data_IF_642770734113
#
_entry.id   IF_642770734113
#
_cell.length_a   1.000
_cell.length_b   1.000
_cell.length_c   1.000
_cell.angle_alpha   90.00
_cell.angle_beta   90.00
_cell.angle_gamma   90.00
#
_symmetry.space_group_name_H-M   'P 1'
#
loop_
_entity.id
_entity.type
_entity.pdbx_description
1 polymer ?
#
# COMPACT_ATOMS: atom_id res chain seq x y z
N UNK A 1 -1.71 8.95 -16.85
CA UNK A 1 -2.42 10.51 -16.58
C UNK A 1 -4.35 10.17 -16.96
N UNK A 2 -4.72 10.52 -15.83
CA UNK A 2 -6.58 10.15 -15.58
C UNK A 2 -6.99 11.42 -15.77
N UNK A 3 -8.27 11.54 -15.83
CA UNK A 3 -9.02 12.80 -15.54
C UNK A 3 -9.10 12.95 -14.41
N UNK A 4 -9.41 12.67 -13.43
CA UNK A 4 -9.28 12.78 -11.85
C UNK A 4 -8.05 13.32 -11.52
N UNK A 5 -6.95 13.45 -11.96
CA UNK A 5 -5.69 13.84 -12.41
C UNK A 5 -5.50 15.48 -12.31
N UNK A 6 -6.75 16.10 -12.84
CA UNK A 6 -6.70 17.61 -13.49
C UNK A 6 -8.12 18.42 -12.68
N UNK A 7 -7.23 19.42 -12.39
CA UNK A 7 -8.35 20.12 -11.55
C UNK A 7 -7.96 21.48 -11.64
N UNK A 8 -8.86 22.94 -11.45
CA UNK A 8 -8.58 24.24 -11.30
C UNK A 8 -8.48 24.63 -10.40
N UNK A 9 -7.77 25.85 -9.89
CA UNK A 9 -7.64 26.00 -8.91
C UNK A 9 -7.94 27.82 -9.08
N UNK A 10 -8.74 28.59 -8.22
CA UNK A 10 -8.61 30.11 -8.71
C UNK A 10 -7.98 30.46 -7.10
N UNK A 11 -6.79 31.55 -8.26
CA UNK A 11 -5.89 32.17 -7.12
C UNK A 11 -6.23 33.45 -6.74
N UNK A 12 -7.03 33.41 -5.82
CA UNK A 12 -7.51 34.96 -5.53
C UNK A 12 -6.06 35.96 -4.78
N UNK A 13 -6.54 37.18 -5.50
CA UNK A 13 -5.81 37.95 -5.47
C UNK A 13 -4.45 38.09 -6.37
N UNK A 14 -4.55 36.94 -7.43
CA UNK A 14 -3.44 37.03 -8.53
C UNK A 14 -3.75 37.76 -9.68
N UNK A 15 -3.46 38.84 -9.40
CA UNK A 15 -4.22 40.20 -11.09
C UNK A 15 -5.31 40.51 -10.54
N UNK A 16 -5.44 41.48 -11.97
CA UNK A 16 -6.88 41.93 -12.02
C UNK A 16 -8.19 41.61 -12.16
N UNK A 17 -8.35 40.26 -12.55
CA UNK A 17 -9.27 39.20 -13.38
C UNK A 17 -9.25 38.32 -12.72
N UNK A 18 -10.08 37.76 -12.59
CA UNK A 18 -10.05 36.02 -11.89
C UNK A 18 -9.15 34.84 -12.84
N UNK A 19 -8.30 35.04 -11.70
CA UNK A 19 -6.77 33.53 -12.27
C UNK A 19 -7.13 32.91 -11.92
N UNK A 20 -7.32 31.57 -12.59
CA UNK A 20 -7.66 30.74 -12.48
C UNK A 20 -5.91 29.54 -13.13
N UNK A 21 -5.98 28.74 -12.40
CA UNK A 21 -4.16 27.79 -12.56
C UNK A 21 -5.11 26.51 -12.83
N UNK A 22 -4.83 26.00 -13.97
CA UNK A 22 -4.73 24.83 -14.18
C UNK A 22 -3.32 23.45 -13.32
N UNK A 23 -4.01 22.68 -12.41
CA UNK A 23 -2.88 21.88 -11.21
C UNK A 23 -3.39 20.37 -12.58
N UNK A 24 -2.37 19.72 -12.04
CA UNK A 24 -1.70 18.04 -13.17
C UNK A 24 -1.26 17.90 -11.58
N UNK A 25 -1.90 16.64 -11.29
CA UNK A 25 -0.95 15.65 -10.62
C UNK A 25 -0.82 14.45 -11.04
N UNK A 26 0.78 14.39 -10.52
CA UNK A 26 1.21 13.15 -10.72
C UNK A 26 1.33 11.99 -9.77
N UNK A 27 1.32 11.21 -9.77
CA UNK A 27 1.49 10.49 -8.43
C UNK A 27 2.07 8.81 -8.90
N UNK A 28 2.46 8.80 -9.89
CA UNK A 28 3.22 7.62 -10.89
C UNK A 28 3.85 8.30 -11.84
N UNK A 29 5.59 7.55 -11.99
CA UNK A 29 5.71 8.54 -12.85
C UNK A 29 7.26 7.77 -13.02
N UNK A 30 8.38 7.30 -14.37
CA UNK A 30 9.41 6.53 -14.58
C UNK A 30 10.71 7.10 -12.95
N UNK A 31 10.41 8.58 -12.88
CA UNK A 31 11.40 9.24 -11.40
C UNK A 31 10.26 8.92 -10.47
N UNK A 32 9.64 9.02 -10.29
CA UNK A 32 8.13 8.78 -9.03
C UNK A 32 7.86 7.12 -8.88
N UNK A 33 8.48 6.87 -8.67
CA UNK A 33 8.50 4.97 -8.24
C UNK A 33 7.83 4.90 -6.82
N UNK A 34 8.08 6.17 -5.75
CA UNK A 34 7.33 5.59 -4.65
C UNK A 34 6.02 6.63 -4.19
N UNK A 35 5.05 6.72 -5.26
CA UNK A 35 3.63 7.69 -5.41
C UNK A 35 4.56 8.79 -4.75
N UNK A 36 5.43 9.66 -4.85
CA UNK A 36 5.62 10.59 -4.02
C UNK A 36 4.31 11.56 -5.26
N UNK A 37 3.70 12.67 -4.41
CA UNK A 37 2.52 13.81 -5.17
C UNK A 37 3.58 14.72 -6.23
N UNK A 38 3.97 14.43 -6.71
CA UNK A 38 4.23 15.86 -7.86
C UNK A 38 3.27 16.13 -8.39
N UNK A 39 3.40 17.71 -8.42
CA UNK A 39 2.69 18.21 -9.19
C UNK A 39 3.16 19.46 -10.39
N UNK A 40 2.49 19.65 -11.42
CA UNK A 40 2.43 20.35 -12.59
C UNK A 40 1.26 21.70 -12.48
N UNK A 41 1.85 22.69 -12.94
CA UNK A 41 0.52 24.04 -13.01
C UNK A 41 0.84 24.97 -14.38
N UNK A 42 -0.22 25.36 -14.27
CA UNK A 42 0.18 25.95 -15.75
C UNK A 42 -0.95 26.95 -15.67
N UNK A 43 -0.91 28.51 -15.87
CA UNK A 43 -2.07 29.67 -16.27
C UNK A 43 -2.52 29.41 -17.43
N UNK A 44 -3.43 30.62 -17.54
CA UNK A 44 -3.79 30.97 -18.83
C UNK A 44 -3.23 31.77 -19.39
N UNK A 45 -3.00 31.23 -20.92
CA UNK A 45 -1.84 32.53 -21.60
C UNK A 45 -2.80 33.43 -22.20
N UNK A 46 -2.29 34.76 -22.51
CA UNK A 46 -2.87 35.68 -23.25
C UNK A 46 -2.73 35.60 -24.77
N UNK A 47 -1.61 34.49 -25.05
CA UNK A 47 -1.83 33.77 -26.70
C UNK A 47 -2.91 32.78 -26.15
N UNK A 48 -3.79 32.73 -27.59
CA UNK A 48 -4.63 31.51 -27.43
C UNK A 48 -3.75 30.17 -27.91
N UNK A 49 -3.17 30.47 -29.07
CA UNK A 49 -2.78 29.41 -30.00
C UNK A 49 -1.59 28.54 -28.94
N UNK A 50 -1.12 28.94 -27.85
CA UNK A 50 -0.15 28.28 -26.81
C UNK A 50 -0.74 28.38 -25.50
N UNK A 51 -1.94 28.26 -25.30
CA UNK A 51 -2.44 28.59 -24.02
C UNK A 51 -2.84 27.34 -23.43
N UNK A 52 -2.29 26.36 -22.73
CA UNK A 52 -2.60 25.27 -22.40
C UNK A 52 -4.20 25.08 -22.21
N UNK A 53 -4.69 26.12 -21.44
CA UNK A 53 -6.41 25.81 -21.49
C UNK A 53 -7.23 25.84 -22.52
N UNK A 54 -7.09 26.36 -23.60
CA UNK A 54 -7.58 26.45 -24.86
C UNK A 54 -7.13 25.38 -25.63
N UNK A 55 -5.85 25.00 -25.73
CA UNK A 55 -5.77 23.51 -26.50
C UNK A 55 -5.94 22.47 -25.86
N UNK A 56 -6.45 22.06 -24.41
CA UNK A 56 -7.14 21.35 -23.67
C UNK A 56 -8.65 21.77 -23.81
N UNK A 57 -8.99 22.55 -23.72
CA UNK A 57 -10.80 22.76 -23.76
C UNK A 57 -11.12 22.53 -25.43
N UNK A 58 -9.83 22.84 -26.51
CA UNK A 58 -10.39 22.21 -28.00
C UNK A 58 -10.35 20.49 -28.06
N UNK A 59 -9.11 20.15 -27.09
CA UNK A 59 -9.28 18.68 -27.68
C UNK A 59 -10.66 18.23 -26.77
N UNK A 60 -11.31 18.40 -25.38
CA UNK A 60 -12.07 18.06 -24.90
C UNK A 60 -13.10 18.10 -25.80
N UNK A 61 -13.70 19.38 -26.89
CA UNK A 61 -14.70 19.50 -27.46
C UNK A 61 -14.67 18.67 -28.95
N UNK A 62 -13.40 18.81 -28.98
CA UNK A 62 -12.87 17.75 -30.29
C UNK A 62 -13.65 16.25 -29.46
N UNK A 63 -13.16 15.73 -28.69
CA UNK A 63 -13.36 13.78 -28.35
C UNK A 63 -14.21 14.08 -27.68
N UNK A 64 -15.43 14.69 -27.67
CA UNK A 64 -16.89 14.65 -26.76
C UNK A 64 -18.22 14.99 -27.86
N UNK A 65 -17.99 16.29 -28.16
CA UNK A 65 -18.71 16.90 -28.93
C UNK A 65 -18.40 16.20 -31.08
N UNK A 66 -17.56 15.89 -31.45
CA UNK A 66 -16.60 16.05 -32.76
C UNK A 66 -16.82 14.28 -33.25
N UNK A 67 -15.86 13.61 -32.26
CA UNK A 67 -15.61 12.37 -32.27
C UNK A 67 -17.27 11.55 -31.78
N UNK A 68 -18.24 12.11 -31.18
CA UNK A 68 -19.30 11.72 -30.28
C UNK A 68 -18.91 10.45 -29.29
N UNK A 69 -17.55 10.85 -28.71
CA UNK A 69 -17.19 9.95 -27.65
C UNK A 69 -18.31 10.25 -26.70
N UNK A 70 -18.79 9.47 -26.21
CA UNK A 70 -19.68 9.52 -24.89
C UNK A 70 -18.94 10.44 -23.72
N UNK A 71 -19.65 11.36 -23.34
CA UNK A 71 -19.40 12.54 -21.87
C UNK A 71 -19.29 11.72 -20.66
N UNK A 72 -18.35 11.56 -20.21
CA UNK A 72 -18.03 11.28 -18.70
C UNK A 72 -19.45 10.85 -17.86
N UNK A 73 -19.77 9.67 -17.52
CA UNK A 73 -20.62 9.86 -16.31
C UNK A 73 -19.94 10.40 -14.92
N UNK A 74 -20.52 11.50 -14.09
CA UNK A 74 -20.14 11.64 -12.77
C UNK A 74 -20.82 11.25 -11.78
N UNK A 75 -21.49 10.29 -11.79
CA UNK A 75 -22.74 9.78 -10.86
C UNK A 75 -21.64 8.86 -9.93
N UNK A 76 -20.77 7.84 -10.38
CA UNK A 76 -19.77 7.01 -9.47
C UNK A 76 -18.40 7.72 -10.09
N UNK A 77 -17.32 7.59 -9.14
CA UNK A 77 -15.99 7.64 -9.25
C UNK A 77 -15.60 6.84 -10.45
N UNK A 78 -16.05 5.34 -10.32
CA UNK A 78 -15.52 4.44 -10.98
C UNK A 78 -15.67 4.59 -12.81
N UNK A 79 -16.75 5.86 -12.80
CA UNK A 79 -17.85 5.97 -13.94
C UNK A 79 -16.83 7.16 -14.54
N UNK A 80 -15.63 7.23 -13.92
CA UNK A 80 -14.39 8.65 -14.78
C UNK A 80 -12.93 8.13 -14.29
N UNK A 81 -13.17 7.69 -13.28
CA UNK A 81 -11.73 8.02 -12.78
C UNK A 81 -10.96 6.99 -13.74
N UNK A 82 -11.04 6.26 -14.41
CA UNK A 82 -10.36 4.94 -15.21
C UNK A 82 -9.96 6.25 -16.25
N UNK A 83 -10.40 7.24 -16.86
CA UNK A 83 -10.55 8.00 -17.98
C UNK A 83 -9.12 8.52 -18.30
N UNK A 84 -8.76 8.28 -18.92
CA UNK A 84 -7.60 8.98 -19.20
C UNK A 84 -7.72 10.07 -20.17
N UNK A 85 -6.66 11.12 -19.93
CA UNK A 85 -6.74 12.41 -20.97
C UNK A 85 -6.34 12.49 -22.13
N UNK A 86 -5.63 11.66 -22.32
CA UNK A 86 -4.96 10.93 -23.73
C UNK A 86 -4.88 9.65 -23.97
N UNK A 87 -6.22 9.32 -24.76
CA UNK A 87 -5.90 7.85 -24.91
C UNK A 87 -5.54 7.28 -25.93
N UNK A 88 -5.25 5.82 -25.76
CA UNK A 88 -4.98 5.33 -27.12
C UNK A 88 -6.15 4.21 -28.20
N UNK A 89 -6.52 5.43 -29.24
CA UNK A 89 -7.42 4.58 -30.02
C UNK A 89 -8.88 4.82 -29.41
N UNK A 90 -9.69 3.56 -29.61
CA UNK A 90 -11.38 3.85 -28.84
C UNK A 90 -11.34 3.90 -27.29
N UNK A 91 -11.08 2.90 -26.83
CA UNK A 91 -10.46 2.48 -25.12
C UNK A 91 -10.13 3.22 -24.44
N UNK A 92 -11.06 4.16 -23.56
CA UNK A 92 -10.92 5.23 -23.02
C UNK A 92 -9.92 4.64 -21.70
N UNK A 93 -9.84 3.95 -21.00
CA UNK A 93 -8.96 3.60 -20.19
C UNK A 93 -7.83 3.27 -20.00
N UNK A 94 -6.94 3.03 -22.00
CA UNK A 94 -5.89 2.71 -22.28
C UNK A 94 -5.21 4.26 -22.63
N UNK A 95 -3.73 4.01 -22.19
CA UNK A 95 -2.96 5.57 -21.84
C UNK A 95 -2.50 5.63 -23.51
N UNK A 96 -2.45 6.88 -23.85
CA UNK A 96 -1.67 7.08 -25.32
C UNK A 96 -0.12 6.05 -25.50
N UNK A 97 0.06 5.69 -26.18
CA UNK A 97 1.17 4.89 -26.58
C UNK A 97 2.11 5.54 -26.77
N UNK A 98 3.65 5.28 -26.19
CA UNK A 98 4.66 6.43 -25.73
C UNK A 98 5.52 6.23 -27.94
N UNK A 99 5.32 5.25 -28.32
CA UNK A 99 5.53 5.66 -29.79
C UNK A 99 4.92 6.42 -30.55
N UNK A 100 3.55 6.47 -30.25
CA UNK A 100 2.61 7.39 -31.26
C UNK A 100 2.56 8.38 -30.64
N UNK A 101 2.94 9.04 -28.94
CA UNK A 101 3.40 10.01 -28.78
C UNK A 101 4.84 10.37 -29.48
N UNK A 102 5.79 9.62 -29.43
CA UNK A 102 7.24 10.48 -29.60
C UNK A 102 7.03 10.60 -31.17
N UNK A 103 6.31 9.48 -32.12
CA UNK A 103 6.22 10.01 -33.74
C UNK A 103 5.37 11.20 -33.99
N UNK A 104 5.04 11.74 -33.06
CA UNK A 104 3.79 13.32 -33.27
C UNK A 104 4.53 14.48 -32.90
N UNK A 105 5.30 14.19 -32.43
CA UNK A 105 6.17 15.18 -31.97
C UNK A 105 7.18 15.34 -32.48
N UNK A 106 7.80 14.15 -32.98
CA UNK A 106 8.62 14.29 -34.13
C UNK A 106 8.48 14.90 -35.79
N UNK A 107 7.27 14.37 -35.92
CA UNK A 107 6.43 14.84 -37.43
C UNK A 107 6.19 16.59 -36.65
N UNK A 108 6.07 17.31 -35.63
CA UNK A 108 5.62 18.41 -35.34
C UNK A 108 7.20 18.97 -35.37
N UNK A 109 8.33 18.70 -35.34
CA UNK A 109 9.28 19.29 -35.18
C UNK A 109 9.87 18.92 -36.60
N UNK A 110 9.90 17.99 -37.01
CA UNK A 110 10.16 17.99 -38.95
C UNK A 110 9.12 18.62 -39.16
N UNK A 111 8.24 19.57 -39.40
CA UNK A 111 7.50 20.48 -40.00
C UNK A 111 7.86 21.59 -39.74
N UNK A 112 8.36 21.92 -38.73
CA UNK A 112 9.16 23.24 -38.34
C UNK A 112 10.46 23.70 -38.19
N UNK A 113 10.91 22.71 -39.01
CA UNK A 113 12.49 22.08 -39.43
C UNK A 113 13.86 22.11 -38.08
N UNK A 114 13.06 21.99 -36.93
CA UNK A 114 13.54 21.78 -35.60
C UNK A 114 14.47 20.26 -34.98
N UNK A 115 15.57 20.65 -35.09
CA UNK A 115 16.70 19.01 -35.09
C UNK A 115 16.83 19.14 -33.31
N UNK A 116 16.39 18.23 -32.92
CA UNK A 116 16.87 18.11 -31.77
C UNK A 116 16.86 16.65 -31.08
N UNK A 117 17.61 16.41 -29.96
CA UNK A 117 18.67 15.51 -29.50
C UNK A 117 17.29 14.62 -28.46
N UNK A 118 16.47 15.40 -27.67
CA UNK A 118 15.63 15.61 -26.92
C UNK A 118 14.20 15.31 -27.80
N UNK A 119 13.48 13.89 -27.26
CA UNK A 119 12.30 13.77 -28.19
C UNK A 119 11.16 13.98 -27.10
N UNK A 120 10.48 13.09 -26.65
CA UNK A 120 8.95 14.01 -25.82
C UNK A 120 9.04 14.81 -24.73
N UNK A 121 10.34 15.17 -24.34
CA UNK A 121 11.04 15.43 -22.90
C UNK A 121 11.49 16.96 -23.41
N UNK A 122 11.40 17.14 -24.82
CA UNK A 122 12.35 18.85 -25.04
C UNK A 122 11.67 20.16 -24.01
N UNK A 123 10.06 19.97 -24.16
CA UNK A 123 9.21 20.97 -23.10
C UNK A 123 10.09 21.11 -21.80
N UNK A 124 10.29 19.80 -21.24
CA UNK A 124 10.80 19.69 -19.67
C UNK A 124 11.50 20.84 -19.63
N UNK A 125 12.93 20.93 -20.60
CA UNK A 125 14.24 21.72 -20.37
C UNK A 125 13.88 23.22 -21.20
N UNK A 126 13.06 23.07 -21.63
CA UNK A 126 12.69 24.72 -22.57
C UNK A 126 11.67 25.71 -21.74
N UNK A 127 10.83 24.90 -20.74
CA UNK A 127 9.62 25.96 -20.12
C UNK A 127 10.32 26.46 -19.01
N UNK A 128 11.68 25.77 -18.25
CA UNK A 128 11.93 26.42 -17.04
C UNK A 128 12.95 27.37 -17.50
N UNK A 129 13.49 27.66 -18.80
CA UNK A 129 14.24 28.32 -19.49
C UNK A 129 13.53 29.30 -19.92
N UNK A 130 12.04 29.38 -20.53
CA UNK A 130 11.34 30.52 -20.98
C UNK A 130 10.82 31.01 -20.13
N UNK A 131 10.82 30.35 -18.74
CA UNK A 131 10.04 31.23 -17.44
C UNK A 131 11.53 32.41 -16.98
N UNK A 132 12.62 31.29 -16.90
CA UNK A 132 13.96 32.94 -16.64
C UNK A 132 14.17 33.55 -17.38
N UNK A 133 13.76 33.57 -18.55
CA UNK A 133 13.86 34.48 -20.07
C UNK A 133 12.88 35.29 -18.93
N UNK A 134 11.78 34.83 -19.44
CA UNK A 134 10.58 35.54 -18.71
C UNK A 134 10.65 36.67 -17.58
N UNK A 135 12.09 36.65 -16.99
CA UNK A 135 12.49 37.63 -15.89
C UNK A 135 11.90 36.77 -14.37
N UNK A 136 11.57 35.59 -14.63
CA UNK A 136 11.26 34.62 -13.17
C UNK A 136 12.35 33.95 -12.90
N UNK A 137 13.44 35.20 -12.19
CA UNK A 137 14.95 34.49 -10.96
C UNK A 137 14.17 34.05 -10.05
N UNK A 138 14.10 32.89 -9.75
CA UNK A 138 14.17 32.01 -8.84
C UNK A 138 13.01 30.86 -8.91
N UNK A 139 12.39 30.14 -10.16
CA UNK A 139 11.91 29.41 -10.51
C UNK A 139 12.10 28.49 -9.17
N UNK A 140 13.14 28.05 -9.15
CA UNK A 140 13.91 26.34 -8.78
C UNK A 140 13.81 26.48 -7.05
N UNK A 141 12.93 27.35 -6.68
CA UNK A 141 12.96 27.55 -4.98
C UNK A 141 11.61 27.97 -4.83
N UNK A 142 11.02 28.98 -5.91
CA UNK A 142 9.75 29.36 -5.21
C UNK A 142 8.75 28.22 -5.39
N UNK A 143 8.83 27.37 -6.32
CA UNK A 143 8.03 26.17 -6.38
C UNK A 143 8.45 25.01 -5.57
N UNK A 144 10.07 25.02 -4.97
CA UNK A 144 10.09 24.32 -3.93
C UNK A 144 9.64 24.70 -2.16
N UNK A 145 9.06 25.93 -2.32
CA UNK A 145 8.98 26.76 -1.45
C UNK A 145 7.51 26.79 -0.91
N UNK A 146 6.63 26.57 -2.38
CA UNK A 146 5.01 26.97 -2.41
C UNK A 146 4.66 25.67 -1.93
N UNK A 147 4.19 25.79 -0.59
CA UNK A 147 3.96 24.92 0.62
C UNK A 147 2.77 23.87 -0.32
N UNK A 148 3.28 22.92 0.01
CA UNK A 148 2.35 21.50 -0.71
C UNK A 148 0.72 21.92 -0.69
N UNK A 149 0.10 22.37 -1.32
CA UNK A 149 -1.37 22.77 -0.96
C UNK A 149 -1.85 21.43 -0.02
N UNK A 150 -1.41 20.15 -0.15
CA UNK A 150 -1.98 18.93 0.95
C UNK A 150 -0.79 19.30 2.15
N UNK A 151 -0.09 19.38 1.85
CA UNK A 151 0.70 19.90 3.06
C UNK A 151 0.53 20.61 3.91
N UNK A 152 -0.25 21.93 3.68
CA UNK A 152 -0.66 22.77 4.27
C UNK A 152 -1.93 22.31 5.09
N UNK A 153 -2.98 21.41 4.20
CA UNK A 153 -3.78 20.55 4.74
C UNK A 153 -3.45 19.61 5.79
N UNK A 154 -2.11 18.76 5.44
CA UNK A 154 -1.75 18.25 6.35
C UNK A 154 -1.44 18.82 7.95
N UNK A 155 -0.79 20.25 7.58
CA UNK A 155 -0.12 20.45 8.61
C UNK A 155 -1.45 21.27 9.52
N UNK A 156 -2.31 21.47 8.65
CA UNK A 156 -3.43 22.58 9.12
C UNK A 156 -4.51 20.55 10.25
N UNK A 157 -4.48 19.84 9.44
CA UNK A 157 -4.65 18.42 10.26
C UNK A 157 -4.09 17.60 11.13
N UNK A 158 -2.58 17.70 11.24
CA UNK A 158 -1.75 17.16 11.77
C UNK A 158 -2.04 17.22 13.77
N UNK A 159 -2.12 18.79 14.07
CA UNK A 159 -2.48 19.16 15.42
C UNK A 159 -3.90 18.26 16.02
N UNK A 160 -5.09 18.23 15.01
CA UNK A 160 -6.42 17.96 15.48
C UNK A 160 -6.29 16.03 14.98
N UNK A 161 -5.49 15.80 14.60
CA UNK A 161 -4.85 14.37 13.91
C UNK A 161 -4.06 13.94 15.68
N UNK A 162 -3.68 14.50 16.12
CA UNK A 162 -2.39 14.40 17.10
C UNK A 162 -3.27 14.26 18.04
N UNK A 163 -4.18 15.58 18.76
CA UNK A 163 -4.97 15.67 19.74
C UNK A 163 -5.78 14.40 19.53
N UNK A 164 -6.53 13.71 18.75
CA UNK A 164 -7.38 13.22 18.45
C UNK A 164 -6.49 11.02 19.12
N UNK A 165 -5.73 11.23 18.86
CA UNK A 165 -4.31 10.27 18.83
C UNK A 165 -3.95 9.94 20.57
N UNK A 166 -3.84 11.26 21.04
CA UNK A 166 -3.81 11.40 22.20
C UNK A 166 -4.74 11.13 23.40
N UNK A 167 -5.77 11.79 22.67
CA UNK A 167 -6.95 11.70 23.67
C UNK A 167 -7.24 10.20 23.59
N UNK A 168 -7.24 9.09 22.42
CA UNK A 168 -7.58 7.48 22.17
C UNK A 168 -6.18 6.77 23.26
N UNK A 169 -5.43 7.31 23.34
CA UNK A 169 -4.45 6.95 24.03
C UNK A 169 -4.91 6.92 25.58
N UNK A 170 -5.14 8.01 25.84
CA UNK A 170 -5.31 8.49 27.02
C UNK A 170 -7.02 7.26 27.54
N UNK A 171 -7.98 7.72 26.85
CA UNK A 171 -9.12 6.70 26.64
C UNK A 171 -8.58 5.25 26.66
N UNK A 172 -8.36 4.56 25.84
CA UNK A 172 -7.54 3.13 26.06
C UNK A 172 -6.91 3.22 27.14
N UNK A 173 -5.87 4.02 27.67
CA UNK A 173 -5.24 3.60 29.07
C UNK A 173 -6.12 3.39 30.21
N UNK A 174 -7.04 4.48 29.97
CA UNK A 174 -8.15 4.56 31.12
C UNK A 174 -8.93 3.46 31.56
N UNK A 175 -9.28 2.61 30.56
CA UNK A 175 -10.26 1.14 30.02
C UNK A 175 -8.95 0.25 30.74
N UNK A 176 -7.95 0.10 30.53
CA UNK A 176 -6.85 -0.62 30.60
C UNK A 176 -6.69 -0.47 32.57
N UNK A 177 -6.59 0.39 33.12
CA UNK A 177 -6.66 1.00 34.08
C UNK A 177 -7.98 0.46 34.63
N UNK A 178 -9.04 0.31 34.50
CA UNK A 178 -10.23 -0.32 34.73
C UNK A 178 -10.35 -1.95 34.49
N UNK A 179 -9.94 -2.24 33.55
CA UNK A 179 -9.77 -3.51 33.34
C UNK A 179 -8.77 -4.65 34.43
N UNK A 180 -7.60 -3.82 34.50
CA UNK A 180 -6.79 -4.28 35.60
C UNK A 180 -7.49 -3.87 37.02
N UNK A 181 -8.60 -3.02 37.46
CA UNK A 181 -8.92 -2.92 38.64
C UNK A 181 -10.16 -3.89 38.89
N UNK A 182 -10.58 -4.14 37.71
CA UNK A 182 -11.59 -5.32 37.60
C UNK A 182 -11.22 -7.16 37.89
N UNK A 183 -9.84 -7.05 37.14
CA UNK A 183 -9.23 -8.56 37.51
C UNK A 183 -8.51 -8.46 38.36
N UNK A 184 -7.80 -7.54 39.36
CA UNK A 184 -7.54 -7.69 40.95
C UNK A 184 -9.10 -7.76 41.67
N UNK A 185 -9.71 -6.95 41.79
CA UNK A 185 -10.94 -7.65 42.26
C UNK A 185 -11.58 -8.89 41.91
N UNK A 186 -11.95 -9.32 40.86
CA UNK A 186 -11.82 -10.80 40.67
C UNK A 186 -10.95 -11.58 41.43
N UNK A 187 -9.40 -11.18 41.44
CA UNK A 187 -8.69 -12.06 42.09
C UNK A 187 -8.61 -12.28 43.67
N UNK A 188 -9.24 -11.36 43.80
CA UNK A 188 -9.67 -11.08 46.13
C UNK A 188 -10.64 -11.86 45.76
N UNK A 189 -11.65 -11.97 45.34
CA UNK A 189 -13.04 -12.66 44.94
C UNK A 189 -12.70 -14.23 45.25
N UNK A 190 -11.71 -14.64 43.90
CA UNK A 190 -11.65 -16.05 43.87
C UNK A 190 -10.52 -16.28 45.19
N UNK A 191 -9.78 -15.73 45.42
CA UNK A 191 -8.89 -16.08 46.98
C UNK A 191 -9.84 -15.90 48.47
N UNK A 192 -10.77 -15.47 48.54
CA UNK A 192 -11.57 -15.54 49.48
C UNK A 192 -12.66 -16.74 49.37
N UNK A 193 -13.12 -16.99 47.81
CA UNK A 193 -14.00 -18.09 47.68
C UNK A 193 -13.02 -19.21 48.00
N UNK A 194 -11.83 -19.29 47.36
CA UNK A 194 -11.20 -20.64 47.96
C UNK A 194 -10.83 -20.32 49.36
N UNK A 195 -11.11 -19.84 50.16
CA UNK A 195 -10.55 -19.67 51.73
C UNK A 195 -12.13 -20.10 51.85
N UNK A 196 -12.63 -19.62 51.85
CA UNK A 196 -14.17 -20.25 52.23
C UNK A 196 -14.47 -21.76 51.98
N UNK A 197 -14.13 -22.16 50.71
CA UNK A 197 -14.26 -23.64 50.36
C UNK A 197 -13.13 -24.74 51.48
N UNK A 198 -11.70 -24.08 51.40
CA UNK A 198 -10.49 -24.77 52.66
C UNK A 198 -11.30 -24.74 53.98
N UNK A 199 -12.26 -23.22 54.61
CA UNK A 199 -12.95 -23.49 56.01
C UNK A 199 -13.94 -24.70 56.01
N UNK A 200 -14.96 -24.44 55.33
CA UNK A 200 -16.03 -25.67 54.66
C UNK A 200 -15.21 -27.15 54.72
N UNK A 201 -13.80 -27.31 54.10
CA UNK A 201 -13.94 -28.50 53.83
C UNK A 201 -13.01 -28.95 55.05
N UNK A 202 -12.29 -28.06 56.02
CA UNK A 202 -11.06 -28.28 57.49
C UNK A 202 -12.25 -28.28 58.50
N UNK A 203 -13.62 -28.18 58.17
CA UNK A 203 -14.88 -27.96 59.56
C UNK A 203 -14.34 -26.78 60.17
N UNK A 204 -14.20 -25.62 59.84
CA UNK A 204 -14.11 -24.17 60.30
C UNK A 204 -15.22 -23.39 60.18
N UNK A 205 -16.15 -23.92 59.53
CA UNK A 205 -17.26 -22.83 58.97
C UNK A 205 -18.23 -23.94 59.36
N UNK A 206 -19.66 -23.75 60.36
CA UNK A 206 -20.59 -24.33 60.59
C UNK A 206 -22.20 -24.12 59.27
N UNK A 207 -22.34 -25.60 59.04
CA UNK A 207 -23.41 -25.35 57.75
C UNK A 207 -24.19 -25.44 58.46
N UNK A 208 -25.46 -24.56 58.31
CA UNK A 208 -26.70 -24.89 58.67
C UNK A 208 -27.45 -25.14 57.36
N UNK A 209 -28.48 -26.14 57.23
CA UNK A 209 -29.25 -26.96 56.14
C UNK A 209 -30.43 -26.24 56.94
N UNK A 210 -31.09 -25.50 56.30
CA UNK A 210 -32.68 -25.52 56.13
C UNK A 210 -33.45 -26.14 55.32
N UNK A 211 -33.86 -27.69 55.69
CA UNK A 211 -34.89 -28.60 55.32
C UNK A 211 -36.13 -27.93 55.09
N UNK A 212 -36.46 -27.14 54.56
CA UNK A 212 -38.13 -27.30 54.14
C UNK A 212 -38.90 -28.37 53.47
N UNK A 213 -39.16 -29.56 54.09
CA UNK A 213 -39.80 -30.55 54.35
C UNK A 213 -41.05 -30.74 53.87
N UNK A 214 -42.15 -29.91 52.41
CA UNK A 214 -43.08 -30.58 52.17
C UNK A 214 -43.55 -31.69 51.21
N UNK A 215 -43.42 -32.56 52.25
CA UNK A 215 -43.05 -34.12 51.79
C UNK A 215 -44.83 -34.48 51.63
N UNK A 216 -45.58 -34.39 50.52
CA UNK A 216 -46.42 -35.15 50.01
C UNK A 216 -45.46 -36.61 49.14
N UNK A 217 -46.32 -37.55 49.24
CA UNK A 217 -46.05 -38.54 48.30
C UNK A 217 -46.94 -39.63 47.91
N UNK A 218 -47.36 -39.09 46.48
CA UNK A 218 -48.36 -40.35 46.15
C UNK A 218 -47.54 -41.46 45.57
N UNK A 219 -47.98 -42.64 46.50
CA UNK A 219 -48.03 -44.02 46.25
C UNK A 219 -47.88 -44.67 44.97
N UNK A 220 -46.96 -45.27 44.16
CA UNK A 220 -47.05 -46.59 42.89
C UNK A 220 -47.57 -45.47 41.80
N UNK A 221 -47.26 -45.65 40.32
CA UNK A 221 -46.95 -47.83 40.22
C UNK A 221 -46.13 -47.51 38.64
N UNK A 222 -45.37 -48.61 38.65
CA UNK A 222 -44.97 -48.82 36.96
C UNK A 222 -43.67 -48.09 36.11
N UNK A 223 -42.67 -49.08 35.94
CA UNK A 223 -41.73 -48.86 35.08
C UNK A 223 -42.01 -49.11 33.90
N UNK A 224 -41.58 -49.13 32.70
CA UNK A 224 -41.40 -48.98 31.94
C UNK A 224 -39.95 -48.18 31.38
N UNK A 225 -38.39 -49.28 31.25
CA UNK A 225 -37.22 -49.09 30.56
C UNK A 225 -36.97 -47.89 29.88
N UNK A 226 -35.75 -47.28 30.41
CA UNK A 226 -35.38 -46.07 29.58
C UNK A 226 -34.92 -47.07 28.15
N UNK A 227 -35.44 -46.50 26.68
CA UNK A 227 -34.73 -46.55 25.42
C UNK A 227 -33.78 -45.66 25.64
N UNK A 228 -32.43 -46.25 25.20
CA UNK A 228 -31.20 -45.82 24.81
C UNK A 228 -31.37 -45.45 23.00
N UNK A 229 -31.31 -44.02 23.52
CA UNK A 229 -31.18 -42.94 21.79
C UNK A 229 -29.71 -42.61 22.60
N UNK A 230 -28.51 -43.59 22.25
CA UNK A 230 -27.19 -42.76 21.79
C UNK A 230 -27.38 -42.14 20.38
N UNK A 231 -27.68 -40.91 20.33
CA UNK A 231 -27.14 -39.98 19.08
C UNK A 231 -26.52 -38.56 19.59
N UNK A 232 -25.34 -38.85 18.63
CA UNK A 232 -23.93 -38.19 18.33
C UNK A 232 -23.58 -36.97 19.23
N UNK A 233 -22.12 -38.22 19.30
CA UNK A 233 -21.21 -37.39 19.26
C UNK A 233 -21.10 -35.43 19.22
N UNK A 234 -20.14 -35.53 20.03
CA UNK A 234 -19.04 -34.06 19.93
C UNK A 234 -18.06 -34.03 18.64
N UNK A 235 -18.54 -33.60 17.83
CA UNK A 235 -17.64 -33.25 17.14
C UNK A 235 -16.98 -32.12 17.90
N UNK A 236 -15.73 -32.39 17.76
CA UNK A 236 -14.69 -31.54 18.33
C UNK A 236 -14.31 -30.90 16.84
N UNK A 237 -14.78 -30.73 16.48
CA UNK A 237 -14.92 -29.48 14.62
C UNK A 237 -13.61 -28.56 15.32
N UNK A 238 -12.53 -29.64 15.01
CA UNK A 238 -11.40 -28.34 15.52
C UNK A 238 -11.29 -27.57 14.27
N UNK A 239 -11.79 -26.54 14.19
CA UNK A 239 -12.34 -25.28 13.03
C UNK A 239 -10.25 -25.22 12.63
N UNK A 240 -9.97 -26.20 11.66
CA UNK A 240 -9.43 -25.82 10.52
C UNK A 240 -9.54 -24.29 9.73
N UNK A 241 -9.32 -23.35 10.50
CA UNK A 241 -9.03 -22.54 9.48
C UNK A 241 -8.28 -22.60 8.16
N UNK A 242 -8.79 -23.44 7.55
CA UNK A 242 -8.31 -23.01 5.81
C UNK A 242 -8.23 -21.87 5.37
N UNK A 243 -7.44 -21.57 5.50
CA UNK A 243 -6.79 -20.05 5.33
C UNK A 243 -7.17 -20.02 3.31
N UNK A 244 -8.07 -19.26 3.24
CA UNK A 244 -8.60 -18.89 2.65
C UNK A 244 -7.35 -17.56 1.80
N UNK A 245 -6.97 -18.22 0.25
CA UNK A 245 -6.02 -17.30 -0.30
C UNK A 245 -5.83 -15.77 -0.54
N UNK A 246 -4.76 -15.19 0.41
CA UNK A 246 -4.89 -14.04 0.61
C UNK A 246 -5.13 -13.61 -0.59
N UNK A 247 -5.81 -13.00 -1.35
CA UNK A 247 -6.30 -12.47 -2.33
C UNK A 247 -5.64 -11.39 -3.07
N UNK A 248 -4.49 -11.33 -2.71
CA UNK A 248 -3.48 -10.44 -3.12
C UNK A 248 -1.84 -10.15 -2.14
N UNK A 249 -1.40 -11.14 -1.67
CA UNK A 249 -0.34 -10.82 -1.48
C UNK A 249 0.38 -9.84 -2.59
N UNK A 250 1.49 -8.78 -2.11
CA UNK A 250 2.16 -7.89 -3.58
C UNK A 250 3.83 -7.15 -2.47
N UNK A 251 4.59 -7.98 -3.50
CA UNK A 251 6.02 -7.86 -2.96
C UNK A 251 6.02 -6.23 -2.94
N UNK A 252 6.93 -5.45 -1.48
CA UNK A 252 7.29 -4.67 -0.91
C UNK A 252 8.12 -4.14 -2.52
N UNK A 253 7.97 -3.26 -2.75
CA UNK A 253 8.28 -1.98 -3.92
C UNK A 253 9.86 -1.53 -3.15
N UNK A 254 9.44 -0.65 -2.03
CA UNK A 254 10.99 -0.15 -1.61
C UNK A 254 11.81 -0.62 -1.19
N UNK A 255 11.97 -2.35 -1.39
CA UNK A 255 13.09 -3.21 -1.31
C UNK A 255 13.91 -2.67 -1.81
N UNK A 256 15.04 -2.45 -1.64
CA UNK A 256 16.61 -1.49 -2.50
C UNK A 256 17.94 -2.05 -2.09
N UNK A 257 17.63 -3.02 -1.01
CA UNK A 257 19.12 -3.88 -0.48
C UNK A 257 18.98 -5.65 -0.45
N UNK A 258 19.79 -6.21 -0.40
CA UNK A 258 19.55 -7.63 -0.86
C UNK A 258 19.38 -7.99 0.83
N UNK A 259 20.06 -7.17 1.50
CA UNK A 259 19.34 -8.11 3.03
C UNK A 259 18.03 -7.83 3.54
N UNK A 260 17.57 -6.45 2.98
CA UNK A 260 16.12 -6.35 3.12
C UNK A 260 14.96 -7.38 2.16
N UNK A 261 15.37 -7.67 1.57
CA UNK A 261 15.00 -8.82 -0.14
C UNK A 261 14.78 -10.04 1.00
N UNK A 262 16.07 -10.69 1.63
CA UNK A 262 16.19 -11.77 2.30
C UNK A 262 15.39 -11.90 3.52
N UNK A 263 15.02 -10.71 4.20
CA UNK A 263 14.52 -10.30 5.27
C UNK A 263 12.64 -11.00 5.11
N UNK A 264 12.10 -9.80 3.54
CA UNK A 264 10.64 -10.04 3.49
C UNK A 264 10.85 -11.84 2.84
N UNK A 265 12.01 -12.32 2.96
CA UNK A 265 11.79 -13.78 2.30
C UNK A 265 11.52 -14.71 3.27
N UNK A 266 12.25 -14.56 4.31
CA UNK A 266 12.37 -15.60 5.86
C UNK A 266 10.97 -15.15 6.89
N UNK A 267 11.28 -13.67 7.09
CA UNK A 267 10.20 -13.25 8.02
C UNK A 267 9.20 -12.82 7.97
N UNK A 268 9.38 -11.96 6.56
CA UNK A 268 8.21 -11.37 5.77
C UNK A 268 8.35 -9.52 6.45
N UNK A 269 7.21 -8.52 5.99
CA UNK A 269 7.86 -7.46 6.20
C UNK A 269 6.33 -6.94 6.74
N UNK A 270 6.16 -5.75 7.90
CA UNK A 270 4.64 -5.36 7.72
C UNK A 270 3.72 -5.87 8.50
N UNK A 271 4.43 -6.60 9.00
CA UNK A 271 3.48 -8.04 9.61
C UNK A 271 2.80 -8.85 8.94
N UNK A 272 2.93 -9.07 7.52
CA UNK A 272 2.73 -9.54 6.67
C UNK A 272 3.82 -11.24 6.14
N UNK A 273 3.24 -11.98 5.82
CA UNK A 273 3.73 -13.72 5.98
C UNK A 273 5.20 -13.42 4.97
N UNK A 274 5.95 -14.43 5.59
CA UNK A 274 7.21 -14.54 4.66
C UNK A 274 6.91 -14.94 3.23
N UNK A 275 7.53 -14.57 2.51
CA UNK A 275 7.27 -15.20 0.88
C UNK A 275 7.93 -16.97 1.16
N UNK A 276 8.63 -17.32 1.39
CA UNK A 276 8.87 -18.66 1.18
C UNK A 276 8.24 -19.40 1.85
N UNK A 277 7.05 -19.01 2.80
CA UNK A 277 5.71 -19.56 3.29
C UNK A 277 4.48 -19.51 2.22
N UNK A 278 4.80 -18.33 1.63
CA UNK A 278 3.52 -18.52 0.73
C UNK A 278 3.86 -19.18 -0.56
N UNK A 279 5.28 -19.34 -1.17
CA UNK A 279 5.42 -20.40 -1.95
C UNK A 279 5.59 -22.03 -1.59
N UNK A 280 5.89 -21.98 -0.52
CA UNK A 280 5.43 -23.95 -0.03
C UNK A 280 4.37 -23.87 0.14
N UNK A 281 3.09 -23.08 0.59
CA UNK A 281 1.76 -23.16 0.71
C UNK A 281 0.97 -23.09 -0.69
N UNK A 282 0.85 -22.04 -1.20
CA UNK A 282 -0.02 -22.00 -2.64
C UNK A 282 1.20 -22.13 -4.13
N UNK A 283 2.36 -22.35 -3.91
CA UNK A 283 3.57 -22.83 -5.23
C UNK A 283 3.44 -21.02 -5.98
N UNK A 284 3.01 -21.26 -7.00
CA UNK A 284 3.06 -20.46 -7.86
C UNK A 284 1.81 -19.56 -8.38
N UNK A 285 0.87 -20.77 -7.41
CA UNK A 285 -0.51 -19.56 -7.61
C UNK A 285 -0.65 -18.40 -7.03
N UNK A 286 -0.40 -18.09 -5.60
CA UNK A 286 -0.42 -16.61 -5.29
C UNK A 286 0.11 -15.49 -5.87
N UNK A 287 0.93 -15.68 -6.98
CA UNK A 287 1.75 -14.28 -7.56
C UNK A 287 1.01 -14.59 -8.73
N UNK A 288 -0.25 -13.12 -9.12
CA UNK A 288 -0.31 -13.37 -10.20
C UNK A 288 -0.12 -12.02 -11.67
N UNK A 289 -0.13 -12.32 -12.53
CA UNK A 289 -0.01 -10.86 -13.39
C UNK A 289 1.66 -10.45 -13.67
N UNK A 290 1.58 -9.01 -13.12
CA UNK A 290 3.21 -8.61 -13.30
C UNK A 290 3.82 -8.82 -11.69
N UNK A 291 2.93 -9.13 -10.77
CA UNK A 291 4.01 -9.63 -9.77
C UNK A 291 5.04 -10.83 -9.66
N UNK A 292 4.18 -11.77 -10.71
CA UNK A 292 4.72 -13.02 -11.40
C UNK A 292 6.22 -12.47 -11.80
N UNK A 293 6.53 -11.53 -12.50
CA UNK A 293 7.55 -10.81 -13.35
C UNK A 293 9.06 -10.49 -12.44
N UNK A 294 8.03 -9.75 -11.16
CA UNK A 294 9.12 -9.08 -10.03
C UNK A 294 9.34 -10.25 -9.37
N UNK A 295 8.80 -11.57 -8.89
CA UNK A 295 8.87 -12.76 -7.74
C UNK A 295 10.31 -13.40 -8.98
N UNK A 296 10.06 -13.62 -9.80
CA UNK A 296 11.34 -14.25 -10.31
C UNK A 296 12.52 -13.50 -10.94
N UNK A 297 12.38 -12.36 -10.85
CA UNK A 297 13.72 -11.09 -10.56
C UNK A 297 14.06 -11.52 -9.28
N UNK A 298 13.42 -11.32 -8.15
CA UNK A 298 13.89 -11.71 -6.58
C UNK A 298 14.86 -12.77 -6.56
N UNK A 299 13.64 -14.06 -7.07
CA UNK A 299 14.04 -15.64 -6.55
C UNK A 299 15.46 -15.78 -6.97
N UNK A 300 15.79 -14.91 -8.67
CA UNK A 300 17.58 -15.42 -8.58
C UNK A 300 18.05 -14.61 -7.49
N UNK A 301 17.98 -13.56 -7.29
CA UNK A 301 19.10 -13.04 -6.02
C UNK A 301 18.67 -13.91 -4.38
N UNK A 302 17.60 -14.25 -4.41
CA UNK A 302 17.39 -15.15 -2.94
C UNK A 302 17.96 -16.54 -3.56
N UNK A 303 18.22 -17.14 -4.79
CA UNK A 303 19.09 -18.62 -4.87
C UNK A 303 20.25 -18.32 -5.28
N UNK A 304 20.70 -17.10 -5.52
CA UNK A 304 22.36 -16.69 -5.56
C UNK A 304 22.77 -16.56 -3.60
N UNK A 305 22.09 -15.90 -2.90
CA UNK A 305 22.19 -16.15 -1.48
C UNK A 305 22.39 -17.30 -1.13
N UNK A 306 21.44 -18.34 -1.38
CA UNK A 306 21.44 -19.64 -0.87
C UNK A 306 22.54 -20.58 -1.22
N UNK A 307 22.90 -20.37 -2.40
CA UNK A 307 24.04 -21.06 -3.11
C UNK A 307 25.07 -20.38 -3.13
N UNK A 308 25.79 -18.97 -2.19
CA UNK A 308 26.58 -18.71 -1.69
C UNK A 308 27.14 -19.24 -0.50
N UNK A 309 25.71 -19.28 0.57
CA UNK A 309 26.08 -19.52 1.75
C UNK A 309 26.05 -21.35 2.05
N UNK A 310 25.77 -21.87 0.91
CA UNK A 310 26.41 -23.39 0.50
C UNK A 310 27.71 -23.80 0.42
N UNK A 311 28.55 -22.46 -0.22
CA UNK A 311 29.65 -22.72 -0.83
C UNK A 311 30.58 -22.13 0.55
N UNK A 312 30.14 -21.62 1.43
CA UNK A 312 31.14 -21.00 2.97
C UNK A 312 30.83 -22.55 3.96
N UNK A 313 32.06 -22.32 4.66
CA UNK A 313 32.44 -23.40 5.96
C UNK A 313 31.71 -23.28 6.62
N UNK A 314 30.70 -24.75 6.73
CA UNK A 314 29.88 -24.77 7.75
C UNK A 314 28.35 -24.82 7.15
N UNK A 315 28.08 -24.85 5.85
CA UNK A 315 26.97 -24.85 4.85
C UNK A 315 25.93 -23.71 5.06
N UNK A 316 24.55 -24.42 4.56
CA UNK A 316 23.50 -23.46 4.89
C UNK A 316 22.76 -23.09 6.41
N UNK A 317 23.39 -22.32 6.88
CA UNK A 317 23.60 -21.83 8.25
C UNK A 317 22.96 -20.70 7.82
N UNK A 318 21.83 -20.40 9.12
CA UNK A 318 21.26 -18.80 9.19
C UNK A 318 22.61 -17.70 8.89
N UNK A 319 23.85 -17.75 9.72
CA UNK A 319 25.13 -17.21 9.96
C UNK A 319 25.59 -16.59 8.18
N UNK A 320 25.45 -18.09 7.49
CA UNK A 320 26.38 -18.15 6.49
C UNK A 320 24.83 -17.00 5.63
N UNK A 321 23.65 -17.18 5.61
CA UNK A 321 22.63 -17.11 4.80
C UNK A 321 22.89 -15.32 5.17
N UNK A 322 22.79 -14.65 6.30
CA UNK A 322 22.96 -13.63 6.64
C UNK A 322 24.14 -12.70 6.14
N UNK A 323 25.71 -13.63 5.59
CA UNK A 323 26.89 -12.92 5.36
C UNK A 323 26.74 -13.09 3.80
N UNK A 324 26.32 -14.26 3.59
CA UNK A 324 25.88 -13.92 1.80
C UNK A 324 25.29 -12.48 1.68
N UNK A 325 23.84 -12.39 1.94
CA UNK A 325 23.32 -10.97 1.74
C UNK A 325 24.07 -10.26 1.84
N UNK A 326 24.60 -10.18 2.91
CA UNK A 326 25.51 -8.91 2.99
C UNK A 326 26.17 -8.74 1.93
N UNK A 327 27.42 -9.21 1.56
CA UNK A 327 28.45 -9.70 0.48
C UNK A 327 28.03 -9.37 -0.67
N UNK A 328 26.58 -9.66 -1.34
CA UNK A 328 25.72 -9.64 -2.19
C UNK A 328 25.27 -8.06 -2.29
N UNK A 329 25.37 -7.46 -1.21
CA UNK A 329 24.77 -5.79 -0.98
C UNK A 329 26.46 -5.18 -1.23
N UNK A 330 26.90 -5.42 -0.30
CA UNK A 330 28.74 -4.73 -1.04
C UNK A 330 28.90 -4.55 -2.38
N UNK A 331 29.21 -5.85 -3.01
CA UNK A 331 29.23 -6.00 -4.36
C UNK A 331 28.15 -5.30 -5.21
N UNK A 332 27.30 -4.78 -5.14
CA UNK A 332 26.22 -4.32 -5.57
C UNK A 332 26.52 -2.68 -5.01
N UNK A 333 26.67 -2.35 -4.16
CA UNK A 333 27.43 -0.98 -3.56
C UNK A 333 28.62 -0.55 -4.13
N UNK A 334 29.60 -1.29 -4.34
CA UNK A 334 30.85 -0.81 -5.04
C UNK A 334 30.53 -0.52 -6.55
N UNK A 335 29.66 -1.57 -7.21
CA UNK A 335 29.20 -1.39 -8.69
C UNK A 335 28.40 -0.06 -8.65
N UNK A 336 27.55 0.66 -7.48
CA UNK A 336 26.50 1.65 -7.79
C UNK A 336 25.68 1.32 -8.60
N UNK A 337 25.14 -0.07 -8.73
CA UNK A 337 24.05 -0.82 -9.38
C UNK A 337 22.87 -1.12 -8.98
N UNK A 338 21.59 -0.57 -9.38
CA UNK A 338 20.41 -1.32 -8.99
C UNK A 338 20.09 -2.83 -8.32
N UNK A 339 19.25 -3.23 -7.56
CA UNK A 339 18.52 -4.68 -7.42
C UNK A 339 18.18 -5.20 -8.55
N UNK A 340 17.34 -4.25 -9.64
CA UNK A 340 17.35 -4.98 -10.58
C UNK A 340 18.35 -5.10 -11.84
N UNK A 341 19.16 -4.11 -11.49
CA UNK A 341 20.44 -4.86 -12.16
C UNK A 341 21.28 -6.32 -11.58
N UNK A 342 21.11 -6.19 -10.38
CA UNK A 342 21.85 -7.35 -9.56
C UNK A 342 21.37 -8.48 -10.38
N UNK A 343 19.59 -8.47 -10.18
CA UNK A 343 18.78 -9.23 -10.70
C UNK A 343 18.93 -10.14 -12.34
N UNK A 344 19.74 -9.35 -12.94
CA UNK A 344 20.15 -9.15 -14.62
C UNK A 344 20.86 -9.38 -14.78
N UNK A 345 22.34 -9.52 -14.27
CA UNK A 345 23.40 -9.96 -14.20
C UNK A 345 23.96 -10.83 -13.09
N UNK A 346 23.20 -11.37 -12.41
CA UNK A 346 23.52 -12.55 -11.36
C UNK A 346 24.40 -14.00 -12.13
N UNK A 347 24.51 -14.12 -12.97
CA UNK A 347 25.30 -14.99 -13.66
C UNK A 347 26.63 -14.03 -13.94
N UNK A 348 26.75 -13.14 -13.51
CA UNK A 348 28.44 -12.36 -14.14
C UNK A 348 29.14 -12.44 -12.66
N UNK A 349 28.02 -11.99 -11.47
CA UNK A 349 28.33 -12.21 -9.75
C UNK A 349 28.82 -13.42 -9.53
N UNK A 350 27.49 -14.57 -9.63
CA UNK A 350 27.51 -16.27 -9.38
C UNK A 350 29.37 -16.69 -9.48
N UNK A 351 29.83 -15.69 -10.55
CA UNK A 351 31.33 -16.33 -10.69
C UNK A 351 32.44 -15.82 -9.93
N UNK A 352 31.95 -14.62 -9.18
CA UNK A 352 33.06 -14.06 -8.19
C UNK A 352 32.84 -14.93 -6.84
N UNK A 353 32.23 -16.25 -6.66
CA UNK A 353 32.36 -17.25 -5.83
C UNK A 353 31.84 -18.64 -6.89
#
# INVERSE_FOLDING_TARGET
MELPDLHSVTLDREGISDCNALILVMRQGKTNQLGRLDIASCLRNKEVSVCPFGILGFYFFWRWHMEAEPFPSFEKSSDWYDIKIFKSGVDLSKELDYRAHKDSVKSAFAAVGLKTKAKTHVGRGSGARMAELGGAKHLSLTMATAVNPTELQLERAMPVMADRITALHQDLSSKFTTVELLLSQQKEEITSLKQHVIDIMTGRTELRLNARFDMQWPRTEEHPTPVVQDNHQGVVESVRIEASVPRTYKLSRGIVTTVDLWREWTVGLGGGPAVRELESKWGAAWCEGSERRFFNRRKVIIEAIEKRASIMQGGTTNDNLKLASEWLEEERQKRKKSLDWLSKNMKEISSLF
#
